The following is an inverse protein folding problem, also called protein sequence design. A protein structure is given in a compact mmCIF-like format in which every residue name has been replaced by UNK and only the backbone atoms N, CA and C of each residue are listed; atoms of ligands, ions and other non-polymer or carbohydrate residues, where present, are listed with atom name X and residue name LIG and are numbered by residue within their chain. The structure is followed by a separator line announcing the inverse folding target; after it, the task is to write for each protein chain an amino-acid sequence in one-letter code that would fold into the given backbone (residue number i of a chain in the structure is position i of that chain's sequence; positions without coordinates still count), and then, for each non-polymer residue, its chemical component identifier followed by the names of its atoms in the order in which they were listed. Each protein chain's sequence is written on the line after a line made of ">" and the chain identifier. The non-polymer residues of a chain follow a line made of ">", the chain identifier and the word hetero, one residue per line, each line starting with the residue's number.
data_IF_801790956485
#
_entry.id   IF_801790956485
#
_cell.length_a   1.000
_cell.length_b   1.000
_cell.length_c   1.000
_cell.angle_alpha   90.00
_cell.angle_beta   90.00
_cell.angle_gamma   90.00
#
_symmetry.space_group_name_H-M   'P 1'
#
loop_
_entity.id
_entity.type
_entity.pdbx_description
1 polymer ?
#
# COMPACT_ATOMS: atom_id res chain seq x y z
N UNK A 1 5.21 6.28 30.56
CA UNK A 1 5.25 7.19 30.46
C UNK A 1 6.87 7.78 29.57
N UNK A 2 6.62 8.21 28.57
CA UNK A 2 7.46 9.24 27.90
C UNK A 2 6.23 10.10 27.05
N UNK A 3 6.23 11.12 27.75
CA UNK A 3 5.29 12.28 26.50
C UNK A 3 6.63 12.44 25.38
N UNK A 4 5.89 12.48 24.18
CA UNK A 4 7.17 12.09 23.14
C UNK A 4 6.15 13.37 22.69
N UNK A 5 7.07 14.31 23.11
CA UNK A 5 6.55 15.98 22.25
C UNK A 5 7.30 15.89 21.14
N UNK A 6 6.36 15.76 19.57
CA UNK A 6 6.37 14.85 18.60
C UNK A 6 7.28 16.10 17.87
N UNK A 7 8.96 15.87 18.01
CA UNK A 7 9.71 16.48 17.47
C UNK A 7 10.03 16.40 16.03
N UNK A 8 9.90 17.40 14.81
CA UNK A 8 10.01 17.06 13.85
C UNK A 8 11.22 16.21 13.67
N UNK A 9 12.35 16.93 14.22
CA UNK A 9 13.43 16.18 13.82
C UNK A 9 13.42 14.78 13.95
N UNK A 10 12.78 14.00 14.79
CA UNK A 10 12.93 12.42 14.59
C UNK A 10 11.93 11.51 13.98
N UNK A 11 11.36 12.17 12.79
CA UNK A 11 10.65 11.83 11.65
C UNK A 11 11.51 10.78 10.59
N UNK A 12 12.73 11.15 10.37
CA UNK A 12 13.48 10.37 9.54
C UNK A 12 14.11 9.17 10.61
N UNK A 13 14.26 9.18 11.91
CA UNK A 13 14.47 8.22 12.38
C UNK A 13 13.34 6.90 13.07
N UNK A 14 12.40 7.65 13.03
CA UNK A 14 11.36 7.03 13.58
C UNK A 14 10.58 5.39 12.18
N UNK A 15 10.78 6.67 10.70
CA UNK A 15 10.47 6.15 9.66
C UNK A 15 11.64 4.87 9.40
N UNK A 16 12.76 5.22 9.65
CA UNK A 16 13.63 4.22 9.45
C UNK A 16 13.87 3.35 10.58
N UNK A 17 13.51 3.30 11.61
CA UNK A 17 13.43 2.07 12.81
C UNK A 17 12.59 1.66 12.17
N UNK A 18 11.19 1.73 11.95
CA UNK A 18 10.09 1.55 11.81
C UNK A 18 10.33 0.51 10.35
N UNK A 19 11.11 0.77 9.63
CA UNK A 19 11.38 -0.08 8.05
C UNK A 19 12.46 -1.49 8.51
N UNK A 20 13.41 -0.65 9.38
CA UNK A 20 14.12 -1.81 9.51
C UNK A 20 14.59 -2.61 10.63
N UNK A 21 13.88 -2.07 11.87
CA UNK A 21 14.23 -2.78 13.54
C UNK A 21 13.71 -4.31 13.29
N UNK A 22 13.07 -4.39 12.31
CA UNK A 22 12.61 -5.88 12.25
C UNK A 22 13.05 -6.70 11.20
N UNK A 23 13.74 -6.46 10.33
CA UNK A 23 14.39 -6.90 9.27
C UNK A 23 15.79 -7.52 10.54
N UNK A 24 16.27 -9.14 10.12
CA UNK A 24 16.98 -9.74 10.71
C UNK A 24 18.62 -9.22 10.34
N UNK A 25 19.65 -9.57 11.35
CA UNK A 25 20.83 -8.61 11.03
C UNK A 25 21.54 -9.38 10.24
N UNK A 26 22.25 -9.17 9.65
CA UNK A 26 23.50 -9.58 8.42
C UNK A 26 23.95 -8.54 7.18
N UNK A 27 24.47 -9.38 6.16
CA UNK A 27 25.05 -8.97 4.92
C UNK A 27 23.69 -8.52 4.19
N UNK A 28 23.23 -7.47 3.78
CA UNK A 28 22.16 -7.41 2.99
C UNK A 28 22.06 -6.10 2.37
N UNK A 29 20.83 -6.13 1.17
CA UNK A 29 20.62 -4.42 0.89
C UNK A 29 18.92 -4.60 1.63
N UNK A 30 19.05 -3.01 1.42
CA UNK A 30 17.36 -2.63 2.00
C UNK A 30 17.16 -1.55 0.74
N UNK A 31 16.06 -1.75 -0.27
CA UNK A 31 15.77 -1.20 -1.94
C UNK A 31 14.69 -0.26 -1.22
N UNK A 32 14.91 1.01 -1.40
CA UNK A 32 13.85 1.78 -1.26
C UNK A 32 13.34 2.12 -2.17
N UNK A 33 11.84 2.15 -3.06
CA UNK A 33 11.46 2.26 -3.86
C UNK A 33 10.61 4.15 -4.37
N UNK A 34 11.22 4.90 -2.50
CA UNK A 34 10.72 6.21 -2.96
C UNK A 34 11.75 7.12 -2.37
N UNK A 35 11.77 8.19 -2.99
CA UNK A 35 12.95 8.85 -2.41
C UNK A 35 13.20 9.25 -1.12
N UNK A 36 11.90 9.80 -0.51
CA UNK A 36 11.35 10.10 1.06
C UNK A 36 12.33 8.92 2.22
N UNK A 37 11.56 7.46 1.66
CA UNK A 37 12.02 6.50 2.36
C UNK A 37 13.78 6.12 2.02
N UNK A 38 14.45 6.65 1.03
CA UNK A 38 15.63 6.48 0.91
C UNK A 38 16.43 7.51 1.40
N UNK A 39 16.22 8.83 1.49
CA UNK A 39 16.56 9.64 2.56
C UNK A 39 16.61 9.79 3.71
N UNK A 40 15.72 9.39 4.53
CA UNK A 40 15.17 8.84 5.77
C UNK A 40 16.50 7.48 6.13
N UNK A 41 16.42 6.93 5.22
CA UNK A 41 17.51 5.41 5.59
C UNK A 41 19.18 6.17 5.62
N UNK A 42 19.41 7.02 4.46
CA UNK A 42 20.73 7.27 4.19
C UNK A 42 20.80 8.78 5.21
N UNK A 43 19.91 9.12 5.76
CA UNK A 43 20.44 9.56 6.71
C UNK A 43 20.81 8.85 8.24
N UNK A 44 19.98 8.03 8.79
CA UNK A 44 20.58 7.20 9.67
C UNK A 44 21.63 6.87 9.45
N UNK A 45 21.84 6.00 8.17
CA UNK A 45 23.02 5.49 8.12
C UNK A 45 24.04 5.95 8.40
N UNK A 46 24.29 7.33 7.59
CA UNK A 46 25.14 8.38 7.26
C UNK A 46 25.51 8.61 9.26
N UNK A 47 24.83 9.28 9.66
CA UNK A 47 24.34 9.98 11.10
C UNK A 47 25.04 9.35 11.72
N UNK A 48 23.78 8.45 12.40
CA UNK A 48 23.84 7.13 13.38
C UNK A 48 24.44 5.91 13.43
N UNK A 49 24.80 5.89 12.02
CA UNK A 49 25.62 4.61 11.72
C UNK A 49 24.34 3.36 11.64
N UNK A 50 23.36 3.75 10.95
CA UNK A 50 22.22 2.53 11.58
C UNK A 50 22.63 1.29 10.76
N UNK A 51 22.15 0.34 10.97
CA UNK A 51 22.02 -0.92 10.03
C UNK A 51 23.66 -0.88 8.82
N UNK A 52 24.70 -0.65 9.52
CA UNK A 52 26.17 -0.92 8.53
C UNK A 52 25.91 -2.48 7.65
N UNK A 53 25.17 -3.50 8.09
CA UNK A 53 25.33 -4.40 7.34
C UNK A 53 24.12 -4.60 6.15
N UNK A 54 23.11 -3.40 6.20
CA UNK A 54 22.59 -3.35 4.91
C UNK A 54 23.23 -1.94 3.98
N UNK A 55 23.85 -2.07 2.35
CA UNK A 55 23.65 -1.65 1.54
C UNK A 55 22.67 -0.86 1.25
N UNK A 56 22.49 0.56 1.00
CA UNK A 56 20.95 1.17 0.77
C UNK A 56 21.19 1.31 -0.91
N UNK A 57 19.99 0.93 -1.15
CA UNK A 57 19.55 1.23 -2.67
C UNK A 57 18.41 1.97 -3.10
N UNK A 58 19.16 3.17 -3.83
CA UNK A 58 18.08 4.35 -4.07
C UNK A 58 16.93 4.16 -4.73
N UNK A 59 15.66 4.72 -4.70
CA UNK A 59 14.75 4.29 -6.09
C UNK A 59 14.87 4.17 -7.41
N UNK A 60 14.81 3.10 -8.32
CA UNK A 60 14.67 2.77 -9.25
C UNK A 60 14.14 1.99 -9.95
N UNK A 61 13.77 2.04 -11.35
CA UNK A 61 12.43 1.15 -12.10
C UNK A 61 12.52 -0.08 -11.33
N UNK A 62 11.34 -0.86 -11.34
CA UNK A 62 11.00 -1.82 -10.39
C UNK A 62 11.52 -3.31 -11.18
N UNK A 63 11.48 -3.20 -12.37
CA UNK A 63 12.54 -4.34 -13.21
C UNK A 63 14.02 -4.89 -12.83
N UNK A 64 15.02 -3.12 -12.89
CA UNK A 64 15.89 -3.18 -11.94
C UNK A 64 16.18 -3.48 -10.15
N UNK A 65 15.27 -3.08 -9.72
CA UNK A 65 15.17 -3.25 -8.68
C UNK A 65 14.82 -4.78 -8.24
N UNK A 66 14.19 -5.35 -8.86
CA UNK A 66 14.00 -6.88 -8.54
C UNK A 66 15.06 -7.79 -9.01
N UNK A 67 15.67 -7.42 -10.03
CA UNK A 67 16.83 -7.83 -10.49
C UNK A 67 18.16 -7.87 -9.07
N UNK A 68 17.49 -6.67 -8.58
CA UNK A 68 19.08 -6.70 -7.17
C UNK A 68 18.81 -7.62 -6.12
N UNK A 69 17.44 -7.48 -6.23
CA UNK A 69 16.75 -8.03 -5.15
C UNK A 69 17.22 -9.70 -5.22
N UNK A 70 16.83 -10.18 -6.56
CA UNK A 70 17.07 -11.28 -6.75
C UNK A 70 18.30 -11.99 -6.58
N UNK A 71 19.29 -11.14 -6.82
CA UNK A 71 20.43 -11.30 -7.42
C UNK A 71 21.19 -11.83 -5.51
N UNK A 72 21.17 -10.79 -4.85
CA UNK A 72 21.16 -10.12 -3.51
C UNK A 72 20.62 -11.94 -2.62
N UNK A 73 19.19 -12.57 -3.09
CA UNK A 73 18.74 -13.46 -2.41
C UNK A 73 19.66 -14.51 -2.90
N UNK A 74 19.90 -14.68 -4.22
CA UNK A 74 21.29 -15.79 -4.81
C UNK A 74 22.66 -15.65 -3.90
N UNK A 75 23.36 -14.72 -3.56
CA UNK A 75 24.10 -14.76 -3.01
C UNK A 75 23.87 -15.23 -1.47
N UNK A 76 22.87 -15.53 -0.92
CA UNK A 76 22.08 -16.10 0.50
C UNK A 76 22.63 -14.26 1.42
N UNK A 77 22.42 -13.45 0.84
CA UNK A 77 22.66 -12.50 1.49
C UNK A 77 20.67 -11.72 1.87
N UNK A 78 20.51 -10.96 2.80
CA UNK A 78 19.16 -10.62 3.63
C UNK A 78 18.74 -9.27 1.65
N UNK A 79 17.60 -9.54 1.33
CA UNK A 79 17.04 -8.29 0.81
C UNK A 79 15.54 -7.85 1.65
N UNK A 80 15.93 -6.70 1.91
CA UNK A 80 14.46 -5.84 2.26
C UNK A 80 14.20 -4.57 0.80
N UNK A 81 12.73 -4.55 1.51
CA UNK A 81 12.30 -3.08 0.58
C UNK A 81 11.21 -2.31 1.66
N UNK A 82 10.71 -1.30 1.41
CA UNK A 82 10.11 -0.30 1.87
C UNK A 82 8.23 -0.36 0.99
N UNK A 83 8.35 -1.71 -0.14
CA UNK A 83 7.09 -2.02 -0.70
C UNK A 83 7.28 -3.36 -0.80
N UNK A 84 5.96 -3.98 -1.02
CA UNK A 84 5.90 -5.36 -1.20
C UNK A 84 6.04 -5.36 -2.67
N UNK A 85 6.07 -7.02 -3.31
CA UNK A 85 6.87 -7.38 -4.65
C UNK A 85 5.07 -7.58 -5.55
N UNK A 86 3.98 -7.00 -4.98
CA UNK A 86 2.56 -7.63 -5.51
C UNK A 86 2.68 -7.13 -6.84
N UNK A 87 2.61 -8.13 -7.64
CA UNK A 87 1.85 -8.29 -8.61
C UNK A 87 3.45 -8.50 -9.87
N UNK A 88 4.58 -8.66 -9.14
CA UNK A 88 6.16 -8.50 -9.53
C UNK A 88 6.65 -9.70 -9.53
N UNK A 89 6.92 -10.56 -8.23
CA UNK A 89 6.86 -11.55 -7.57
C UNK A 89 6.44 -12.02 -7.01
N UNK A 90 6.38 -13.52 -6.50
CA UNK A 90 5.67 -14.22 -5.83
C UNK A 90 5.66 -13.52 -4.27
N UNK A 91 4.25 -13.50 -3.62
CA UNK A 91 3.66 -12.48 -2.66
C UNK A 91 4.33 -13.34 -1.55
N UNK A 92 3.99 -14.90 -1.80
CA UNK A 92 4.37 -15.96 -0.59
C UNK A 92 6.11 -15.70 -0.09
N UNK A 93 6.77 -14.59 -1.20
CA UNK A 93 8.40 -14.94 -0.99
C UNK A 93 8.30 -13.31 -0.16
N UNK A 94 7.42 -12.85 0.05
CA UNK A 94 7.46 -11.09 0.61
C UNK A 94 6.73 -11.15 2.11
N UNK A 95 7.89 -11.17 3.05
CA UNK A 95 7.64 -11.35 4.46
C UNK A 95 6.98 -10.41 5.61
N UNK A 96 6.16 -9.44 6.07
CA UNK A 96 6.02 -8.37 6.47
C UNK A 96 7.28 -8.22 7.49
N UNK A 97 8.07 -7.52 7.70
CA UNK A 97 8.56 -6.82 8.60
C UNK A 97 8.49 -5.18 9.17
N UNK A 98 7.99 -5.91 10.47
CA UNK A 98 8.18 -3.72 11.07
C UNK A 98 6.66 -3.57 10.15
N UNK A 99 7.20 -2.34 9.00
CA UNK A 99 6.25 -1.53 8.29
C UNK A 99 6.82 -1.30 6.73
N UNK A 100 8.10 -2.15 6.67
CA UNK A 100 9.06 -2.76 5.27
C UNK A 100 8.26 -3.92 5.23
N UNK A 101 9.12 -4.97 4.18
CA UNK A 101 9.29 -6.29 3.45
C UNK A 101 10.69 -7.05 3.50
N UNK A 102 10.90 -8.03 4.35
CA UNK A 102 11.76 -8.64 3.84
C UNK A 102 11.30 -9.36 2.49
N UNK A 103 12.29 -10.19 1.30
CA UNK A 103 12.21 -10.63 0.21
C UNK A 103 13.10 -11.96 0.67
N UNK A 104 12.46 -13.04 0.33
CA UNK A 104 13.20 -14.31 0.89
C UNK A 104 13.07 -15.74 -0.09
N UNK A 105 13.96 -16.36 -0.10
CA UNK A 105 14.18 -17.78 -1.02
C UNK A 105 13.03 -18.85 -0.62
N UNK A 106 13.29 -18.58 0.76
CA UNK A 106 12.02 -19.92 1.25
C UNK A 106 10.55 -18.95 1.91
N UNK A 107 9.44 -19.88 1.37
CA UNK A 107 8.06 -19.71 1.94
C UNK A 107 8.32 -19.58 3.53
N UNK A 108 7.91 -18.57 4.25
CA UNK A 108 7.92 -18.93 5.80
C UNK A 108 6.77 -19.31 6.29
N UNK A 109 6.46 -20.23 6.87
CA UNK A 109 5.14 -20.66 7.42
C UNK A 109 4.18 -19.08 8.40
N UNK A 110 4.72 -18.32 8.77
CA UNK A 110 4.12 -17.33 9.45
C UNK A 110 3.99 -16.23 9.19
N UNK A 111 2.96 -15.47 8.95
CA UNK A 111 2.13 -13.97 9.05
C UNK A 111 2.64 -12.88 10.60
N UNK A 112 3.52 -12.15 10.21
CA UNK A 112 3.31 -11.27 10.99
C UNK A 112 2.34 -10.69 11.60
N UNK A 113 1.77 -10.04 13.13
CA UNK A 113 0.45 -9.53 13.36
C UNK A 113 0.66 -7.68 12.20
N UNK A 114 -0.87 -7.52 12.23
CA UNK A 114 -0.67 -6.10 11.04
C UNK A 114 -0.79 -5.20 11.99
N UNK A 115 0.15 -4.30 11.95
CA UNK A 115 -0.14 -3.21 13.13
C UNK A 115 -1.09 -1.50 11.89
N UNK A 116 -1.50 -1.28 12.85
CA UNK A 116 -2.53 0.28 12.70
C UNK A 116 -1.32 1.03 11.56
N UNK A 117 -2.00 2.25 10.67
CA UNK A 117 -0.63 3.42 10.13
C UNK A 117 0.00 3.76 11.24
N UNK A 118 1.28 4.56 10.69
CA UNK A 118 2.04 5.21 11.59
C UNK A 118 1.74 6.72 11.46
N UNK A 119 1.73 7.31 12.61
CA UNK A 119 1.27 8.60 12.42
C UNK A 119 2.71 9.45 12.83
N UNK A 120 3.37 10.45 11.42
CA UNK A 120 4.79 10.97 12.14
C UNK A 120 4.46 12.57 11.95
N UNK A 121 5.43 13.21 12.63
CA UNK A 121 5.06 14.56 12.46
C UNK A 121 5.23 15.35 11.99
N UNK A 122 5.58 14.99 10.64
CA UNK A 122 5.87 16.05 9.68
C UNK A 122 4.73 15.46 8.68
N UNK A 123 4.85 17.10 7.72
CA UNK A 123 3.77 16.88 6.57
C UNK A 123 3.76 15.12 5.57
N UNK A 124 5.23 15.80 5.54
CA UNK A 124 6.07 14.55 4.48
C UNK A 124 6.11 13.14 4.80
N UNK A 125 5.96 13.32 6.23
CA UNK A 125 6.08 11.93 6.91
C UNK A 125 4.72 11.14 7.03
N UNK A 126 3.97 11.87 7.46
CA UNK A 126 1.94 11.19 7.49
C UNK A 126 1.82 11.14 5.97
N UNK A 127 2.79 11.71 4.99
CA UNK A 127 2.25 10.82 3.78
C UNK A 127 2.54 9.57 3.54
N UNK A 128 3.91 9.45 3.67
CA UNK A 128 4.67 7.86 4.21
C UNK A 128 4.43 6.87 4.84
N UNK A 129 3.38 7.62 6.16
CA UNK A 129 2.87 6.73 6.98
C UNK A 129 1.57 6.11 6.29
N UNK A 130 0.63 6.76 5.30
CA UNK A 130 -0.68 6.31 4.24
C UNK A 130 0.26 5.52 3.57
N UNK A 131 1.25 5.80 2.81
CA UNK A 131 1.89 4.86 1.94
C UNK A 131 1.85 3.61 2.18
N UNK A 132 2.77 3.74 3.48
CA UNK A 132 3.42 2.41 4.18
C UNK A 132 2.14 1.83 4.28
N UNK A 133 0.68 2.43 5.20
CA UNK A 133 0.29 1.30 5.41
C UNK A 133 -0.66 0.79 4.69
N UNK A 134 -0.79 1.50 2.98
CA UNK A 134 -1.49 0.93 2.39
C UNK A 134 -0.70 -0.10 1.50
N UNK A 135 0.51 0.12 1.08
CA UNK A 135 1.58 -1.34 1.20
C UNK A 135 1.25 -2.42 1.45
N UNK A 136 1.25 -2.06 2.68
CA UNK A 136 0.75 -3.28 4.09
C UNK A 136 -0.52 -4.07 3.26
N UNK A 137 -1.63 -2.66 3.29
CA UNK A 137 -3.22 -3.56 2.87
C UNK A 137 -3.01 -4.31 1.66
N UNK A 138 -2.34 -3.56 0.33
CA UNK A 138 -2.20 -4.57 -0.72
C UNK A 138 -1.70 -5.65 -0.69
N UNK A 139 -0.69 -5.74 -0.01
CA UNK A 139 -0.17 -7.38 0.33
C UNK A 139 -1.20 -8.29 0.85
N UNK A 140 -1.94 -7.20 2.08
CA UNK A 140 -3.03 -8.16 2.47
C UNK A 140 -3.87 -8.83 1.63
N UNK A 141 -4.41 -7.75 0.99
CA UNK A 141 -5.28 -8.11 -0.13
C UNK A 141 -5.38 -8.86 -1.06
N UNK A 142 -4.13 -9.36 -1.68
CA UNK A 142 -3.24 -9.68 -2.52
C UNK A 142 -2.99 -11.33 -2.10
N UNK A 143 -3.38 -11.07 -0.72
CA UNK A 143 -3.41 -12.88 0.08
C UNK A 143 -4.89 -13.48 -0.02
N UNK A 144 -5.73 -12.10 -0.03
CA UNK A 144 -7.25 -12.90 0.47
C UNK A 144 -7.70 -11.98 1.84
N UNK A 145 -6.95 -11.74 2.28
CA UNK A 145 -6.53 -11.48 3.74
C UNK A 145 -7.50 -10.10 4.08
N UNK A 146 -8.92 -9.60 3.34
CA UNK A 146 -9.22 -8.37 3.57
C UNK A 146 -9.63 -7.46 4.70
N UNK A 147 -9.54 -8.59 5.82
CA UNK A 147 -9.79 -7.75 7.15
C UNK A 147 -8.85 -7.58 8.02
N UNK A 148 -7.76 -8.17 7.42
CA UNK A 148 -6.57 -7.35 7.54
C UNK A 148 -5.55 -6.28 6.88
N UNK A 149 -6.02 -6.55 5.65
CA UNK A 149 -6.18 -5.28 4.72
C UNK A 149 -6.59 -4.08 5.40
N UNK A 150 -7.96 -4.05 5.82
CA UNK A 150 -8.30 -2.83 6.67
C UNK A 150 -8.06 -2.79 7.55
N UNK A 151 -7.86 -3.32 8.75
CA UNK A 151 -6.95 -2.77 10.09
C UNK A 151 -5.30 -2.23 9.45
N UNK A 152 -4.68 -2.71 8.54
CA UNK A 152 -3.39 -2.43 7.90
C UNK A 152 -3.57 -0.50 7.52
N UNK A 153 -4.78 -0.11 7.04
CA UNK A 153 -5.12 1.34 6.99
C UNK A 153 -5.77 1.93 7.43
N UNK A 154 -6.11 1.00 8.89
CA UNK A 154 -6.89 1.63 10.16
C UNK A 154 -8.06 1.41 10.13
N UNK A 155 -8.68 0.91 9.29
CA UNK A 155 -9.97 0.84 9.06
C UNK A 155 -11.09 0.29 10.23
N UNK A 156 -10.68 -0.20 11.18
CA UNK A 156 -11.43 -0.95 11.98
C UNK A 156 -12.08 -0.14 12.74
N UNK A 157 -12.28 0.80 13.02
CA UNK A 157 -13.47 1.74 13.64
C UNK A 157 -14.29 1.68 12.75
N UNK A 158 -14.18 1.94 10.89
CA UNK A 158 -14.97 1.99 10.04
C UNK A 158 -16.02 0.37 9.81
N UNK A 159 -15.07 -0.78 9.43
CA UNK A 159 -15.37 -1.89 9.85
C UNK A 159 -15.80 -2.38 11.39
N UNK A 160 -17.24 -2.61 11.43
CA UNK A 160 -17.47 -3.26 12.89
C UNK A 160 -17.09 -4.75 12.87
N UNK A 161 -17.15 -5.42 13.95
CA UNK A 161 -16.79 -6.86 14.30
C UNK A 161 -17.15 -7.72 13.01
N UNK A 162 -18.84 -7.21 12.73
CA UNK A 162 -19.43 -8.12 11.72
C UNK A 162 -18.78 -7.64 10.05
N UNK A 163 -18.61 -6.88 10.08
CA UNK A 163 -18.29 -6.61 9.01
C UNK A 163 -16.77 -7.24 8.45
N UNK A 164 -16.02 -6.64 9.19
CA UNK A 164 -14.57 -7.67 9.93
C UNK A 164 -14.21 -9.02 9.22
N UNK A 165 -15.25 -9.65 9.83
CA UNK A 165 -15.79 -11.43 9.36
C UNK A 165 -16.24 -11.30 8.22
N UNK A 166 -17.26 -10.40 7.53
CA UNK A 166 -17.71 -10.61 5.97
C UNK A 166 -16.61 -10.22 5.16
N UNK A 167 -15.65 -9.52 6.14
CA UNK A 167 -14.12 -9.40 4.74
C UNK A 167 -13.19 -10.33 4.89
N UNK A 168 -12.95 -10.46 5.83
CA UNK A 168 -12.28 -12.22 6.37
C UNK A 168 -12.81 -13.31 5.86
N UNK A 169 -14.14 -13.59 5.44
CA UNK A 169 -15.01 -14.85 4.65
C UNK A 169 -14.83 -14.51 3.24
N UNK A 170 -14.65 -13.25 2.93
CA UNK A 170 -14.56 -12.66 1.27
C UNK A 170 -13.78 -13.02 0.17
N UNK A 171 -14.07 -13.54 -1.09
CA UNK A 171 -13.84 -14.55 -2.19
C UNK A 171 -14.28 -13.33 -3.41
N UNK A 172 -12.89 -12.46 -4.09
CA UNK A 172 -13.53 -11.61 -4.88
C UNK A 172 -13.72 -12.68 -6.28
N UNK A 173 -15.10 -12.06 -6.69
CA UNK A 173 -15.76 -12.23 -7.78
C UNK A 173 -15.58 -11.24 -9.32
N UNK A 174 -16.08 -12.37 -10.38
CA UNK A 174 -15.80 -11.17 -11.43
C UNK A 174 -17.01 -10.27 -11.64
N UNK A 175 -18.32 -10.20 -10.83
CA UNK A 175 -19.17 -9.13 -10.85
C UNK A 175 -19.12 -8.01 -9.26
N UNK A 176 -18.02 -8.49 -8.62
CA UNK A 176 -17.05 -7.52 -7.54
C UNK A 176 -15.44 -7.81 -7.39
N UNK A 177 -14.88 -6.84 -8.82
CA UNK A 177 -13.46 -7.44 -8.74
C UNK A 177 -12.96 -5.95 -8.00
N UNK A 178 -11.40 -5.58 -7.55
CA UNK A 178 -10.77 -4.91 -6.99
C UNK A 178 -10.52 -3.94 -7.98
N UNK A 179 -11.08 -2.78 -7.83
CA UNK A 179 -10.83 -1.43 -8.45
C UNK A 179 -9.87 -0.22 -8.43
N UNK A 180 -9.38 -0.41 -6.94
CA UNK A 180 -8.43 0.42 -6.44
C UNK A 180 -7.22 0.28 -7.45
N UNK A 181 -6.53 -0.57 -8.16
CA UNK A 181 -5.13 -0.92 -8.83
C UNK A 181 -5.48 -0.22 -10.28
N UNK A 182 -6.80 0.04 -10.56
CA UNK A 182 -6.58 0.24 -11.62
C UNK A 182 -6.60 1.67 -11.99
N UNK A 183 -7.23 2.43 -10.71
CA UNK A 183 -7.50 4.26 -10.29
C UNK A 183 -6.31 4.56 -10.92
N UNK A 184 -6.24 5.79 -12.03
CA UNK A 184 -5.71 7.19 -11.81
C UNK A 184 -5.44 7.59 -10.32
N UNK A 185 -4.11 7.09 -9.46
CA UNK A 185 -3.92 8.00 -8.70
C UNK A 185 -2.62 9.10 -8.83
N UNK A 186 -1.93 9.05 -9.95
CA UNK A 186 -0.91 9.82 -9.86
C UNK A 186 -0.80 11.06 -10.80
N UNK A 187 -1.54 11.99 -10.10
CA UNK A 187 -1.85 13.41 -9.67
C UNK A 187 -2.77 14.27 -8.84
N UNK A 188 -3.18 13.45 -8.04
CA UNK A 188 -3.73 14.07 -6.53
C UNK A 188 -2.57 13.81 -5.79
N UNK A 189 -2.66 14.93 -4.62
CA UNK A 189 -1.84 14.82 -3.67
C UNK A 189 -1.94 13.14 -2.56
N UNK A 190 -1.26 13.27 -1.92
CA UNK A 190 -1.31 11.85 -0.58
C UNK A 190 -2.13 12.44 0.36
N UNK A 191 -3.17 12.03 0.71
CA UNK A 191 -3.94 12.37 2.10
C UNK A 191 -4.69 11.27 2.43
N UNK A 192 -5.80 11.33 3.36
CA UNK A 192 -6.51 10.45 4.28
C UNK A 192 -7.24 9.65 3.50
N UNK A 193 -8.03 10.51 1.64
CA UNK A 193 -9.09 9.93 1.18
C UNK A 193 -8.69 9.07 0.28
N UNK A 194 -7.00 8.68 0.38
CA UNK A 194 -6.76 7.33 0.05
C UNK A 194 -6.97 6.16 0.84
N UNK A 195 -6.77 5.99 1.92
CA UNK A 195 -7.48 4.80 2.53
C UNK A 195 -9.02 5.08 3.26
N UNK A 196 -9.80 6.46 2.76
CA UNK A 196 -11.15 5.93 2.36
C UNK A 196 -11.58 5.18 1.23
N UNK A 197 -10.52 5.89 -0.23
CA UNK A 197 -10.70 5.33 -1.28
C UNK A 197 -10.86 3.46 -1.10
N UNK A 198 -9.55 3.27 -0.68
CA UNK A 198 -9.35 1.59 0.00
C UNK A 198 -10.39 0.73 0.17
N UNK A 199 -11.07 1.93 1.48
CA UNK A 199 -12.06 1.18 2.08
C UNK A 199 -13.37 1.14 1.23
N UNK A 200 -13.44 2.16 0.05
CA UNK A 200 -15.02 1.85 -0.12
C UNK A 200 -14.56 1.07 -1.48
N UNK A 201 -13.29 0.22 -1.50
CA UNK A 201 -13.12 -1.02 -2.28
C UNK A 201 -13.09 -1.83 -1.64
N UNK A 202 -12.92 -2.13 -0.49
CA UNK A 202 -13.07 -3.18 0.48
C UNK A 202 -14.60 -3.52 0.24
N UNK A 203 -15.33 -2.51 0.68
CA UNK A 203 -17.03 -2.62 1.00
C UNK A 203 -17.05 -2.95 -0.28
N UNK A 204 -16.82 -2.71 -1.37
CA UNK A 204 -17.30 -3.00 -2.72
C UNK A 204 -17.04 -5.02 -2.82
N UNK A 205 -15.95 -4.72 -2.58
CA UNK A 205 -15.25 -6.20 -3.34
C UNK A 205 -16.14 -7.08 -2.10
N UNK A 206 -16.68 -7.58 -1.02
CA UNK A 206 -17.14 -7.36 0.00
C UNK A 206 -19.11 -7.53 0.34
N UNK A 207 -19.09 -6.62 -0.56
CA UNK A 207 -20.51 -6.45 -1.07
C UNK A 207 -21.49 -5.68 -0.01
N UNK A 208 -20.42 -5.13 1.07
CA UNK A 208 -21.06 -4.51 2.58
C UNK A 208 -21.14 -3.10 1.98
N UNK A 209 -22.41 -2.32 2.77
CA UNK A 209 -22.75 -0.95 2.11
C UNK A 209 -21.70 -0.06 2.22
N UNK A 210 -21.82 0.97 1.23
CA UNK A 210 -21.01 2.01 1.23
C UNK A 210 -21.29 3.10 1.62
N UNK A 211 -20.38 3.98 2.05
CA UNK A 211 -20.82 5.72 2.93
C UNK A 211 -21.30 6.17 1.46
N UNK A 212 -21.88 7.18 1.62
CA UNK A 212 -22.53 7.78 0.54
C UNK A 212 -20.97 9.31 0.12
N UNK A 213 -20.73 9.04 -0.74
CA UNK A 213 -19.82 9.84 -1.37
C UNK A 213 -19.46 11.73 -1.07
N UNK A 214 -18.98 11.96 -0.22
CA UNK A 214 -18.71 13.57 -0.29
C UNK A 214 -18.77 14.31 -1.43
N UNK A 215 -19.56 14.91 -1.57
CA UNK A 215 -19.86 16.22 -2.61
C UNK A 215 -18.12 16.40 -3.14
N UNK A 216 -17.31 16.82 -2.23
CA UNK A 216 -15.82 17.35 -2.93
C UNK A 216 -15.13 16.27 -2.86
N UNK A 217 -15.45 15.06 -2.82
CA UNK A 217 -14.60 13.65 -2.87
C UNK A 217 -13.46 13.99 -4.15
N UNK A 218 -12.58 14.18 -4.20
CA UNK A 218 -11.08 13.80 -5.42
C UNK A 218 -11.90 13.20 -6.38
N UNK A 219 -11.26 12.99 -7.06
CA UNK A 219 -11.45 12.18 -8.80
C UNK A 219 -11.59 10.94 -8.54
N UNK A 220 -10.36 9.98 -8.29
CA UNK A 220 -10.33 8.77 -8.15
C UNK A 220 -11.38 8.20 -7.26
N UNK A 221 -12.00 8.93 -6.19
CA UNK A 221 -13.12 8.22 -5.42
C UNK A 221 -14.07 8.59 -6.32
N UNK A 222 -14.39 9.53 -6.70
CA UNK A 222 -15.60 9.67 -7.68
C UNK A 222 -16.18 8.61 -9.10
N UNK A 223 -14.83 8.52 -9.57
CA UNK A 223 -14.56 7.53 -10.57
C UNK A 223 -14.66 6.30 -9.97
N UNK A 224 -14.43 5.70 -8.86
CA UNK A 224 -14.36 4.34 -8.26
C UNK A 224 -15.88 4.03 -8.12
N UNK A 225 -16.71 4.85 -7.53
CA UNK A 225 -18.18 5.28 -7.74
C UNK A 225 -18.91 4.71 -8.67
N UNK A 226 -18.41 5.61 -9.47
CA UNK A 226 -19.19 4.86 -11.02
C UNK A 226 -18.53 3.86 -11.81
N UNK A 227 -17.47 3.52 -11.55
CA UNK A 227 -16.96 2.03 -12.14
C UNK A 227 -17.96 1.45 -11.17
N UNK A 228 -18.12 1.11 -10.48
CA UNK A 228 -19.72 0.36 -9.96
C UNK A 228 -20.84 0.12 -9.97
N UNK A 229 -21.00 1.36 -10.09
CA UNK A 229 -22.24 1.91 -11.18
C UNK A 229 -22.63 1.18 -12.44
N UNK A 230 -21.31 1.08 -13.26
CA UNK A 230 -21.21 0.38 -14.27
C UNK A 230 -20.79 -1.08 -14.56
N UNK A 231 -20.94 -1.37 -13.33
CA UNK A 231 -20.35 -2.95 -13.04
C UNK A 231 -21.76 -3.52 -12.28
N UNK A 232 -22.39 -2.30 -11.91
CA UNK A 232 -24.27 -3.45 -11.94
C UNK A 232 -24.75 -2.71 -12.83
N UNK A 233 -24.47 -2.10 -14.02
CA UNK A 233 -25.97 -2.04 -14.35
C UNK A 233 -26.26 -1.00 -15.09
N UNK A 234 -26.34 0.43 -13.67
CA UNK A 234 -26.73 0.93 -13.70
C UNK A 234 -26.49 2.51 -14.27
N UNK A 235 -25.00 2.65 -15.20
CA UNK A 235 -24.71 3.20 -16.17
C UNK A 235 -23.46 2.73 -16.94
N UNK A 236 -23.22 3.06 -18.16
CA UNK A 236 -22.36 2.91 -19.36
C UNK A 236 -20.92 3.18 -19.33
N UNK A 237 -19.87 2.78 -19.72
CA UNK A 237 -18.39 3.72 -19.47
C UNK A 237 -18.68 4.72 -20.41
N UNK A 238 -19.73 5.25 -21.41
CA UNK A 238 -19.95 6.46 -21.58
C UNK A 238 -20.37 7.67 -21.17
N UNK A 239 -20.65 7.50 -19.85
CA UNK A 239 -21.27 8.37 -18.94
C UNK A 239 -21.07 9.74 -19.23
N UNK A 240 -21.40 10.52 -19.43
CA UNK A 240 -20.82 12.25 -19.56
C UNK A 240 -20.27 12.68 -18.14
N UNK A 241 -20.57 11.97 -17.08
CA UNK A 241 -19.81 12.29 -15.54
C UNK A 241 -18.42 12.01 -16.16
N UNK A 242 -18.17 10.70 -16.41
CA UNK A 242 -16.82 10.20 -16.44
C UNK A 242 -15.57 11.41 -16.95
N UNK A 243 -16.64 12.00 -18.43
CA UNK A 243 -15.83 13.13 -19.23
C UNK A 243 -15.73 14.38 -18.40
N UNK A 244 -16.62 14.65 -18.08
CA UNK A 244 -16.73 15.73 -16.60
C UNK A 244 -15.30 15.50 -15.48
N UNK A 245 -15.37 14.44 -15.35
CA UNK A 245 -14.22 14.46 -14.51
C UNK A 245 -12.50 14.32 -15.28
N UNK A 246 -12.52 14.67 -16.47
CA UNK A 246 -11.29 14.97 -16.95
C UNK A 246 -10.26 13.46 -17.48
N UNK A 247 -9.56 13.88 -18.44
CA UNK A 247 -8.60 13.19 -19.83
C UNK A 247 -8.20 11.43 -18.96
N UNK A 248 -7.56 11.60 -17.37
CA UNK A 248 -7.32 10.66 -16.69
C UNK A 248 -8.66 9.42 -16.33
N UNK A 249 -9.16 9.93 -15.91
CA UNK A 249 -10.64 9.05 -15.98
C UNK A 249 -11.40 8.64 -17.06
N UNK A 250 -11.29 9.07 -17.93
CA UNK A 250 -11.37 8.46 -19.67
C UNK A 250 -10.46 7.23 -19.86
N UNK A 251 -9.21 7.93 -20.25
CA UNK A 251 -8.23 6.69 -20.39
C UNK A 251 -8.61 5.66 -19.30
N UNK A 252 -8.53 5.80 -18.01
CA UNK A 252 -7.97 4.65 -17.31
C UNK A 252 -9.98 3.70 -16.83
N UNK A 253 -11.32 4.39 -17.42
CA UNK A 253 -12.44 4.30 -17.81
C UNK A 253 -12.16 3.12 -18.95
N UNK A 254 -11.88 3.50 -20.25
CA UNK A 254 -11.63 2.96 -21.21
C UNK A 254 -10.37 1.25 -21.14
N UNK A 255 -9.46 1.48 -20.68
CA UNK A 255 -8.76 0.70 -20.18
C UNK A 255 -9.18 -0.64 -19.38
N UNK A 256 -9.87 -0.40 -18.22
CA UNK A 256 -10.73 -1.32 -17.90
C UNK A 256 -12.09 -1.98 -18.33
N UNK A 257 -12.91 -1.51 -19.03
CA UNK A 257 -14.24 -1.54 -19.42
C UNK A 257 -13.89 -2.21 -21.21
N UNK A 258 -13.39 -1.22 -22.08
CA UNK A 258 -13.22 -1.19 -23.37
C UNK A 258 -12.28 -2.31 -23.88
N UNK A 259 -10.73 -1.82 -23.20
CA UNK A 259 -9.93 -2.94 -24.27
C UNK A 259 -9.76 -3.96 -23.78
N UNK A 260 -10.73 -5.09 -23.78
CA UNK A 260 -11.23 -6.37 -22.91
C UNK A 260 -12.18 -7.33 -24.26
N UNK A 261 -12.86 -7.04 -24.84
CA UNK A 261 -13.48 -6.87 -25.96
C UNK A 261 -13.21 -6.87 -27.29
#
# INVERSE_FOLDING_TARGET
>A
DRFSVDDPGSAPHDLAFDLESSIPPGPGVFVATRTTTWLALAHEATIAGARPDLALVSPRPSDEADTIVADTLRAGRIAAADAATVGRLDPRRTIPRGRGFQLVQEIPERAMPVAPPATYATPTGREQGILLALERARFESASGRYDLAARAVGLADRFGAADLAVLAATTVTPLRPPLFEHLPLGGEPVGPWLLDLYGDDLAWIAGLPEPELPADAPMPRRLHAKWREILTGRTTPDDPAIAAMGLPAIIATRTRFVANH
#
